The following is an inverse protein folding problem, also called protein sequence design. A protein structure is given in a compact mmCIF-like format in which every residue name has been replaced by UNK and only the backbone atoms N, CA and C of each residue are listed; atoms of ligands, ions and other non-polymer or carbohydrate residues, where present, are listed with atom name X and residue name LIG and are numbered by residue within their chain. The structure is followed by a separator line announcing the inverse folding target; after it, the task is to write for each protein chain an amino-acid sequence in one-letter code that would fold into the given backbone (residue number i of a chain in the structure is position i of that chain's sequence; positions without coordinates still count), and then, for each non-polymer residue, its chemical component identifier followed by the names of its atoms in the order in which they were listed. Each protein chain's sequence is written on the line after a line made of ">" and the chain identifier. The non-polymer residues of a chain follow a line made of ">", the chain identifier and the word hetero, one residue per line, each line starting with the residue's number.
data_IF_831555932867
#
_entry.id   IF_831555932867
#
_cell.length_a   1.000
_cell.length_b   1.000
_cell.length_c   1.000
_cell.angle_alpha   90.00
_cell.angle_beta   90.00
_cell.angle_gamma   90.00
#
_symmetry.space_group_name_H-M   'P 1'
#
loop_
_entity.id
_entity.type
_entity.pdbx_description
1 polymer ?
#
# COMPACT_ATOMS: atom_id res chain seq x y z
N UNK A 1 -2.58 7.78 -10.46
CA UNK A 1 -3.73 8.09 -12.20
C UNK A 1 -4.46 9.67 -11.86
N UNK A 2 -5.53 9.42 -11.14
CA UNK A 2 -6.51 10.76 -10.84
C UNK A 2 -5.24 12.72 -10.49
N UNK A 3 -4.50 12.50 -10.42
CA UNK A 3 -3.38 13.59 -9.81
C UNK A 3 -2.77 14.23 -11.73
N UNK A 4 -2.00 12.42 -12.11
CA UNK A 4 -1.96 12.63 -13.70
C UNK A 4 -2.98 13.01 -14.55
N UNK A 5 -4.16 12.99 -14.21
CA UNK A 5 -5.38 13.19 -15.10
C UNK A 5 -6.17 14.48 -14.64
N UNK A 6 -5.49 15.19 -13.62
CA UNK A 6 -5.40 16.22 -13.10
C UNK A 6 -6.98 16.81 -12.72
N UNK A 7 -6.84 15.14 -11.82
CA UNK A 7 -8.32 15.01 -10.84
C UNK A 7 -7.81 15.25 -9.55
N UNK A 8 -8.37 15.77 -8.58
CA UNK A 8 -8.49 16.38 -6.75
C UNK A 8 -7.97 14.49 -6.92
N UNK A 9 -7.21 13.87 -6.12
CA UNK A 9 -6.85 12.43 -5.34
C UNK A 9 -7.65 12.53 -3.95
N UNK A 10 -8.04 14.09 -3.29
CA UNK A 10 -8.72 13.65 -2.29
C UNK A 10 -10.31 13.52 -2.59
N UNK A 11 -10.72 13.92 -3.66
CA UNK A 11 -12.24 14.10 -4.01
C UNK A 11 -11.89 12.35 -4.06
N UNK A 12 -11.14 12.17 -5.27
CA UNK A 12 -11.34 10.21 -5.92
C UNK A 12 -11.25 9.59 -3.77
N UNK A 13 -10.64 9.29 -3.27
CA UNK A 13 -10.59 8.92 -2.03
C UNK A 13 -11.69 8.99 -1.29
N UNK A 14 -12.33 10.11 -1.38
CA UNK A 14 -13.93 10.52 -0.66
C UNK A 14 -14.51 9.96 -0.96
N UNK A 15 -15.00 9.85 -2.59
CA UNK A 15 -16.20 8.86 -3.23
C UNK A 15 -15.93 7.74 -2.75
N UNK A 16 -14.89 6.79 -3.33
CA UNK A 16 -14.44 5.60 -3.23
C UNK A 16 -14.48 5.10 -1.82
N UNK A 17 -14.49 6.15 -0.77
CA UNK A 17 -14.06 5.80 0.39
C UNK A 17 -15.87 5.80 1.22
N UNK A 18 -16.83 6.16 0.56
CA UNK A 18 -18.29 6.47 0.98
C UNK A 18 -18.85 5.37 0.80
N UNK A 19 -18.64 4.63 -0.72
CA UNK A 19 -19.56 3.93 -1.59
C UNK A 19 -18.63 2.61 -1.99
N UNK A 20 -17.70 2.37 -2.85
CA UNK A 20 -17.64 0.70 -2.98
C UNK A 20 -15.65 0.42 -2.07
N UNK A 21 -15.64 1.09 -0.75
CA UNK A 21 -14.61 0.72 0.21
C UNK A 21 -15.00 1.66 0.95
N UNK A 22 -16.21 1.66 2.14
CA UNK A 22 -16.44 1.82 3.06
C UNK A 22 -15.95 1.40 4.52
N UNK A 23 -14.84 0.98 4.14
CA UNK A 23 -13.93 0.06 5.58
C UNK A 23 -12.89 1.52 6.14
N UNK A 24 -13.04 1.38 7.55
CA UNK A 24 -12.09 2.38 8.10
C UNK A 24 -10.75 2.26 7.60
N UNK A 25 -10.24 1.16 6.84
CA UNK A 25 -8.65 0.97 6.77
C UNK A 25 -8.88 1.74 5.42
N UNK A 26 -9.75 1.82 4.57
CA UNK A 26 -9.75 2.78 3.12
C UNK A 26 -9.84 3.93 3.65
N UNK A 27 -10.16 4.84 4.24
CA UNK A 27 -10.43 6.23 4.89
C UNK A 27 -9.49 6.34 5.39
N UNK A 28 -8.59 5.59 6.38
CA UNK A 28 -7.51 6.01 7.15
C UNK A 28 -6.40 6.80 5.97
N UNK A 29 -6.05 5.12 5.50
CA UNK A 29 -4.49 4.98 4.60
C UNK A 29 -5.28 6.14 2.99
N UNK A 30 -6.29 5.87 2.64
CA UNK A 30 -6.74 7.02 1.47
C UNK A 30 -6.66 8.26 1.52
N UNK A 31 -6.83 8.97 2.91
CA UNK A 31 -6.79 10.00 3.14
C UNK A 31 -5.27 10.51 3.16
N UNK A 32 -4.23 9.64 3.87
CA UNK A 32 -2.49 9.60 4.40
C UNK A 32 -1.97 9.61 2.58
N UNK A 33 -2.49 8.75 1.97
CA UNK A 33 -2.25 8.87 0.68
C UNK A 33 -2.17 9.91 -0.12
N UNK A 34 -3.35 10.58 -0.31
CA UNK A 34 -3.58 11.24 -1.37
C UNK A 34 -3.45 13.04 -0.53
N UNK A 35 -2.90 12.90 0.52
CA UNK A 35 -2.20 14.12 1.38
C UNK A 35 -0.25 13.42 1.04
N UNK A 36 0.03 12.89 0.63
CA UNK A 36 1.21 11.74 0.47
C UNK A 36 2.27 12.48 1.66
N UNK A 37 1.30 12.30 2.89
CA UNK A 37 2.16 12.12 4.13
C UNK A 37 2.09 10.83 4.67
N UNK A 38 1.94 9.62 3.98
CA UNK A 38 1.92 8.45 4.40
C UNK A 38 3.57 8.02 4.23
N UNK A 39 4.16 7.28 5.35
CA UNK A 39 5.87 6.81 5.91
C UNK A 39 5.54 5.72 5.40
N UNK A 40 5.50 5.42 4.46
CA UNK A 40 5.85 3.79 4.26
C UNK A 40 7.22 3.13 4.36
N UNK A 41 8.29 4.01 3.75
CA UNK A 41 9.96 4.00 4.39
C UNK A 41 10.29 4.36 5.24
N UNK A 42 9.93 4.70 6.43
CA UNK A 42 10.41 4.79 7.25
C UNK A 42 10.44 4.03 8.69
N UNK A 43 10.16 3.23 8.06
CA UNK A 43 9.72 1.29 9.11
C UNK A 43 9.69 -0.19 8.16
N UNK A 44 11.20 -0.26 9.07
CA UNK A 44 11.38 -2.03 8.13
C UNK A 44 10.29 -3.27 8.43
N UNK A 45 9.02 -2.50 9.37
CA UNK A 45 8.24 -3.62 10.06
C UNK A 45 7.56 -4.15 8.77
N UNK A 46 6.59 -3.23 7.99
CA UNK A 46 6.18 -3.97 6.54
C UNK A 46 6.84 -4.48 6.00
N UNK A 47 8.18 -4.62 5.50
CA UNK A 47 8.86 -5.73 4.84
C UNK A 47 9.23 -6.75 5.36
N UNK A 48 9.50 -6.73 6.65
CA UNK A 48 9.42 -8.09 7.14
C UNK A 48 7.91 -9.00 7.58
N UNK A 49 7.37 -8.26 7.66
CA UNK A 49 5.88 -9.19 7.50
C UNK A 49 5.43 -9.72 6.04
N UNK A 50 5.38 -8.78 5.11
CA UNK A 50 5.09 -9.23 3.95
C UNK A 50 6.27 -10.61 3.68
N UNK A 51 7.53 -10.59 3.95
CA UNK A 51 8.92 -11.31 3.83
C UNK A 51 8.24 -12.61 4.74
N UNK A 52 7.63 -12.53 6.33
CA UNK A 52 7.51 -13.86 6.49
C UNK A 52 5.79 -14.16 5.99
N UNK A 53 4.77 -13.55 5.41
CA UNK A 53 4.10 -14.02 4.79
C UNK A 53 4.28 -14.61 3.52
N UNK A 54 4.91 -13.99 2.83
CA UNK A 54 5.86 -14.85 1.22
C UNK A 54 6.72 -16.60 2.06
N UNK A 55 7.26 -16.31 3.13
CA UNK A 55 7.99 -17.26 3.51
C UNK A 55 6.76 -18.99 3.49
N UNK A 56 5.99 -18.59 4.65
CA UNK A 56 5.44 -18.88 5.17
C UNK A 56 3.76 -19.54 4.02
N UNK A 57 3.60 -18.94 2.59
CA UNK A 57 3.28 -19.25 1.34
C UNK A 57 4.00 -20.23 0.64
N UNK A 58 4.79 -20.21 0.59
CA UNK A 58 6.29 -20.86 -0.42
C UNK A 58 6.10 -22.68 0.36
N UNK A 59 6.09 -22.67 1.94
CA UNK A 59 5.88 -23.77 2.32
C UNK A 59 4.98 -24.66 1.73
N UNK A 60 3.48 -23.85 1.49
CA UNK A 60 2.51 -25.19 0.91
C UNK A 60 2.43 -24.59 -0.78
N UNK A 61 3.75 -24.08 -1.19
CA UNK A 61 3.57 -24.17 -2.63
C UNK A 61 2.79 -22.72 -3.64
N UNK A 62 2.17 -21.71 -2.54
CA UNK A 62 0.97 -21.24 -3.20
C UNK A 62 2.22 -19.55 -3.59
N UNK A 63 1.55 -19.28 -4.85
CA UNK A 63 2.06 -18.37 -5.77
C UNK A 63 1.46 -16.94 -4.69
N UNK A 64 2.48 -15.93 -4.60
CA UNK A 64 2.15 -14.74 -3.73
C UNK A 64 2.45 -13.07 -4.82
N UNK A 65 1.78 -13.02 -5.87
CA UNK A 65 1.87 -12.35 -6.90
C UNK A 65 2.36 -10.74 -6.14
N UNK A 66 0.86 -10.41 -5.69
CA UNK A 66 0.81 -8.87 -4.78
C UNK A 66 1.99 -8.78 -3.38
N UNK A 67 1.92 -10.07 -2.94
CA UNK A 67 3.27 -9.72 -1.81
C UNK A 67 4.41 -9.51 -2.39
N UNK A 68 4.77 -10.03 -3.27
CA UNK A 68 6.28 -10.19 -4.20
C UNK A 68 6.59 -8.92 -4.88
N UNK A 69 5.00 -8.07 -4.99
CA UNK A 69 5.31 -6.87 -5.76
C UNK A 69 5.41 -5.84 -4.52
N UNK A 70 4.49 -5.87 -3.42
CA UNK A 70 4.84 -5.39 -1.89
C UNK A 70 6.46 -5.37 -1.53
N UNK A 71 6.69 -6.55 -1.50
CA UNK A 71 8.00 -6.41 -0.65
C UNK A 71 9.21 -5.92 -1.91
N UNK A 72 8.85 -5.85 -2.54
CA UNK A 72 10.16 -4.95 -4.10
C UNK A 72 9.79 -3.12 -3.76
N UNK A 73 8.31 -3.19 -3.89
CA UNK A 73 8.34 -1.71 -3.18
C UNK A 73 8.79 -1.11 -1.99
N UNK A 74 8.71 -1.94 -0.88
CA UNK A 74 9.26 -1.89 0.05
C UNK A 74 10.67 -1.42 0.43
N UNK A 75 11.45 -2.87 0.14
CA UNK A 75 12.97 -3.12 -0.46
C UNK A 75 13.65 -1.66 -0.91
N UNK A 76 12.36 -1.38 -2.18
CA UNK A 76 13.45 0.03 -3.24
C UNK A 76 13.26 1.30 -2.46
N UNK A 77 12.21 1.25 -1.05
CA UNK A 77 12.25 2.48 -0.19
C UNK A 77 13.05 2.09 0.44
N UNK A 78 14.11 1.76 1.02
CA UNK A 78 14.68 1.57 1.87
C UNK A 78 16.34 2.06 1.84
N UNK A 79 16.33 1.81 0.04
CA UNK A 79 17.75 2.32 -0.37
C UNK A 79 17.69 3.82 -0.92
N UNK A 80 16.38 4.18 -0.55
CA UNK A 80 16.35 5.70 -1.15
C UNK A 80 16.52 7.15 0.48
N UNK A 81 16.58 5.99 1.42
CA UNK A 81 16.79 6.99 2.86
C UNK A 81 18.46 7.61 3.29
#
# INVERSE_FOLDING_TARGET
>A
MAAKNGVDPKAVVDMLTQTLFPAPIYQSYGKRIAEATAPFSQNAIPLKDVGLFKKTAQQVESPTPIASLLHYLLSSNEGRV
#
